data_IF_531852868671
#
_entry.id   IF_531852868671
#
_cell.length_a   1.000
_cell.length_b   1.000
_cell.length_c   1.000
_cell.angle_alpha   90.00
_cell.angle_beta   90.00
_cell.angle_gamma   90.00
#
_symmetry.space_group_name_H-M   'P 1'
#
loop_
_entity.id
_entity.type
_entity.pdbx_description
1 polymer ?
#
# COMPACT_ATOMS: atom_id res chain seq x y z
N UNK A 1 27.13 -1.55 26.82
CA UNK A 1 25.76 -2.06 25.99
C UNK A 1 26.16 -1.74 24.24
N UNK A 2 26.41 -2.75 23.43
CA UNK A 2 26.42 -2.72 21.84
C UNK A 2 25.20 -2.33 21.29
N UNK A 3 24.84 -1.20 20.98
CA UNK A 3 24.16 -1.06 20.23
C UNK A 3 24.43 -1.69 18.68
N UNK A 4 23.88 -2.45 18.32
CA UNK A 4 24.13 -3.00 17.14
C UNK A 4 23.16 -1.95 16.25
N UNK A 5 23.94 -1.45 15.26
CA UNK A 5 23.36 -0.33 14.08
C UNK A 5 23.24 -1.17 13.41
N UNK A 6 21.58 -0.19 12.92
CA UNK A 6 20.98 -0.92 11.98
C UNK A 6 21.42 -0.97 10.48
N UNK A 7 21.72 -1.76 9.72
CA UNK A 7 22.34 -1.93 8.82
C UNK A 7 21.28 -2.46 7.71
N UNK A 8 21.60 -1.95 6.44
CA UNK A 8 20.48 -2.47 5.68
C UNK A 8 20.38 -3.77 5.08
N UNK A 9 19.24 -4.62 4.99
CA UNK A 9 18.74 -5.92 4.63
C UNK A 9 20.09 -5.79 3.93
N UNK A 10 20.23 -7.48 4.10
CA UNK A 10 21.73 -7.77 2.93
C UNK A 10 20.97 -8.49 1.90
N UNK A 11 21.06 -8.86 0.66
CA UNK A 11 20.07 -9.31 -0.14
C UNK A 11 19.68 -10.57 -0.16
N UNK A 12 20.86 -11.38 0.55
CA UNK A 12 20.12 -12.54 0.84
C UNK A 12 19.15 -12.91 1.50
N UNK A 13 19.00 -11.94 2.29
CA UNK A 13 17.45 -11.68 3.93
C UNK A 13 16.72 -11.03 3.06
N UNK A 14 16.61 -11.06 1.68
CA UNK A 14 15.34 -10.35 1.19
C UNK A 14 14.53 -11.50 0.77
N UNK A 15 12.95 -11.31 0.60
CA UNK A 15 11.88 -12.23 0.49
C UNK A 15 11.72 -11.77 -0.69
N UNK A 16 12.20 -12.13 -2.32
CA UNK A 16 12.08 -11.77 -3.83
C UNK A 16 10.68 -11.74 -4.16
N UNK A 17 9.96 -13.23 -3.35
CA UNK A 17 8.33 -13.22 -3.65
C UNK A 17 7.40 -12.21 -3.03
N UNK A 18 7.59 -11.64 -1.82
CA UNK A 18 6.65 -10.32 -1.60
C UNK A 18 7.29 -8.84 -2.39
N UNK A 19 8.67 -8.81 -2.75
CA UNK A 19 9.13 -8.07 -3.60
C UNK A 19 8.37 -7.96 -5.16
N UNK A 20 8.29 -8.65 -5.72
CA UNK A 20 7.40 -9.08 -6.75
C UNK A 20 6.09 -9.21 -6.52
N UNK A 21 5.15 -9.78 -5.66
CA UNK A 21 3.99 -8.94 -4.97
C UNK A 21 3.79 -7.81 -4.77
N UNK A 22 5.02 -6.92 -4.45
CA UNK A 22 4.54 -5.53 -4.45
C UNK A 22 4.80 -4.87 -5.18
N UNK A 23 5.52 -5.17 -6.63
CA UNK A 23 5.60 -4.76 -7.67
C UNK A 23 4.42 -4.66 -8.73
N UNK A 24 3.63 -6.11 -8.56
CA UNK A 24 2.50 -6.57 -9.30
C UNK A 24 1.68 -5.89 -8.52
N UNK A 25 1.56 -5.54 -7.07
CA UNK A 25 0.58 -4.89 -6.56
C UNK A 25 0.21 -3.19 -6.99
N UNK A 26 1.76 -2.82 -7.27
CA UNK A 26 2.19 -1.43 -7.58
C UNK A 26 1.22 -1.49 -9.13
N UNK A 27 1.32 -2.03 -10.02
CA UNK A 27 1.30 -2.07 -11.23
C UNK A 27 -0.22 -2.46 -11.29
N UNK A 28 -1.15 -2.84 -10.92
CA UNK A 28 -2.44 -3.05 -10.90
C UNK A 28 -2.85 -1.41 -9.88
N UNK A 29 -2.58 -1.17 -9.18
CA UNK A 29 -3.09 0.35 -8.15
C UNK A 29 -2.97 1.45 -9.66
N UNK A 30 -1.56 1.38 -10.35
CA UNK A 30 -1.21 2.34 -11.47
C UNK A 30 -2.82 2.30 -12.51
N UNK A 31 -2.59 0.55 -12.88
CA UNK A 31 -3.80 0.70 -13.94
C UNK A 31 -5.20 0.91 -13.72
N UNK A 32 -5.84 0.94 -12.12
CA UNK A 32 -7.00 1.50 -11.34
C UNK A 32 -6.68 3.32 -11.56
N UNK A 33 -5.59 3.80 -11.36
CA UNK A 33 -5.42 4.96 -11.58
C UNK A 33 -5.11 5.83 -13.08
N UNK A 34 -5.04 5.20 -13.45
CA UNK A 34 -4.88 5.30 -15.28
C UNK A 34 -6.47 6.35 -15.65
N UNK A 35 -7.50 5.45 -14.94
CA UNK A 35 -8.87 6.26 -15.24
C UNK A 35 -9.08 7.31 -14.63
N UNK A 36 -8.88 7.38 -13.23
CA UNK A 36 -8.48 9.09 -12.71
C UNK A 36 -7.90 9.61 -13.35
N UNK A 37 -6.69 9.60 -13.81
CA UNK A 37 -5.78 10.17 -14.63
C UNK A 37 -5.82 11.03 -16.04
N UNK A 38 -6.67 9.90 -16.29
CA UNK A 38 -7.31 10.06 -17.83
C UNK A 38 -8.48 11.46 -18.26
N UNK A 39 -8.70 11.87 -16.95
CA UNK A 39 -9.93 12.71 -16.25
C UNK A 39 -11.42 11.99 -16.94
N UNK A 40 -11.21 10.50 -17.01
CA UNK A 40 -12.45 10.25 -17.64
C UNK A 40 -13.72 9.61 -16.35
N UNK A 41 -12.85 9.93 -15.53
CA UNK A 41 -13.76 9.51 -14.00
C UNK A 41 -14.37 11.00 -13.60
N UNK A 42 -13.99 11.92 -14.40
CA UNK A 42 -14.85 12.91 -13.84
C UNK A 42 -15.63 13.10 -15.11
N UNK A 43 -16.37 12.43 -15.78
CA UNK A 43 -17.17 12.82 -17.13
C UNK A 43 -18.50 12.77 -16.40
N UNK A 44 -19.60 13.20 -16.59
CA UNK A 44 -20.87 12.93 -16.63
C UNK A 44 -21.33 11.52 -17.54
N UNK A 45 -22.09 11.12 -17.22
CA UNK A 45 -22.76 9.72 -17.87
C UNK A 45 -22.94 10.20 -19.71
N UNK A 46 -23.43 11.27 -19.74
CA UNK A 46 -23.81 12.27 -20.98
C UNK A 46 -22.97 12.28 -21.72
N UNK A 47 -21.72 13.16 -21.35
CA UNK A 47 -20.32 13.46 -21.69
C UNK A 47 -19.57 11.45 -22.53
N UNK A 48 -19.70 10.72 -21.17
CA UNK A 48 -18.96 9.58 -21.60
C UNK A 48 -19.67 8.98 -22.90
N UNK A 49 -21.15 9.25 -23.02
CA UNK A 49 -22.03 8.77 -24.30
C UNK A 49 -21.74 9.51 -25.30
N UNK A 50 -21.04 10.61 -25.87
CA UNK A 50 -21.07 10.99 -26.74
C UNK A 50 -19.40 11.17 -27.30
N UNK A 51 -18.51 10.44 -26.24
CA UNK A 51 -17.11 10.10 -26.72
C UNK A 51 -17.30 8.90 -28.21
N UNK A 52 -16.37 9.13 -28.93
CA UNK A 52 -16.37 7.52 -29.56
C UNK A 52 -15.16 6.52 -28.73
N UNK A 53 -16.56 5.79 -29.20
CA UNK A 53 -16.43 4.10 -28.40
C UNK A 53 -15.59 2.94 -29.49
N UNK A 54 -15.17 2.10 -28.79
CA UNK A 54 -14.40 1.26 -29.79
C UNK A 54 -15.11 -0.22 -28.72
N UNK A 55 -15.64 -1.38 -29.68
CA UNK A 55 -16.85 -2.22 -29.40
C UNK A 55 -16.63 -3.34 -28.31
N UNK A 56 -15.16 -3.19 -28.01
CA UNK A 56 -14.84 -4.18 -26.54
C UNK A 56 -14.77 -2.95 -25.30
N UNK A 57 -14.90 -1.76 -25.66
CA UNK A 57 -15.32 -0.49 -24.25
C UNK A 57 -15.49 -1.58 -23.20
N UNK A 58 -16.80 -1.49 -23.36
CA UNK A 58 -17.87 -2.50 -22.31
C UNK A 58 -17.29 -3.35 -21.33
N UNK A 59 -16.71 -4.66 -22.94
CA UNK A 59 -15.91 -6.01 -22.09
C UNK A 59 -14.77 -5.05 -20.91
N UNK A 60 -13.59 -4.82 -21.83
CA UNK A 60 -12.95 -3.94 -20.83
C UNK A 60 -13.26 -3.59 -19.72
N UNK A 61 -14.01 -2.08 -19.83
CA UNK A 61 -14.40 -2.26 -18.51
C UNK A 61 -15.08 -2.73 -17.25
N UNK A 62 -15.62 -3.83 -17.87
CA UNK A 62 -16.35 -4.97 -17.14
C UNK A 62 -15.46 -5.82 -16.53
N UNK A 63 -13.99 -6.14 -17.42
CA UNK A 63 -12.72 -6.85 -16.47
C UNK A 63 -12.34 -5.87 -15.09
N UNK A 64 -11.95 -4.54 -15.95
CA UNK A 64 -11.84 -3.47 -15.00
C UNK A 64 -12.40 -3.52 -13.59
N UNK A 65 -13.48 -3.43 -13.80
CA UNK A 65 -14.57 -3.22 -12.60
C UNK A 65 -14.14 -4.91 -11.41
N UNK A 66 -14.00 -5.98 -12.58
CA UNK A 66 -14.16 -6.98 -11.97
C UNK A 66 -12.86 -7.91 -11.51
N UNK A 67 -11.80 -7.26 -11.66
CA UNK A 67 -10.74 -7.50 -11.37
C UNK A 67 -9.33 -6.95 -11.10
N UNK A 68 -9.85 -5.52 -11.55
CA UNK A 68 -8.94 -3.97 -11.05
C UNK A 68 -9.38 -3.88 -9.76
N UNK A 69 -10.22 -3.10 -10.15
CA UNK A 69 -10.98 -1.82 -9.04
C UNK A 69 -11.07 -2.51 -7.64
N UNK A 70 -10.26 -1.40 -7.14
CA UNK A 70 -10.15 -1.26 -5.63
C UNK A 70 -9.52 -3.06 -4.99
N UNK A 71 -8.77 -3.77 -5.76
CA UNK A 71 -8.77 -5.30 -5.41
C UNK A 71 -7.18 -5.18 -4.98
N UNK A 72 -6.42 -4.62 -6.00
CA UNK A 72 -4.74 -4.37 -5.93
C UNK A 72 -4.39 -2.94 -4.63
N UNK A 73 -5.40 -2.20 -4.30
CA UNK A 73 -5.48 -1.44 -2.78
C UNK A 73 -5.21 -2.71 -1.61
N UNK A 74 -6.34 -3.46 -1.57
CA UNK A 74 -6.43 -4.39 -0.71
C UNK A 74 -5.31 -5.00 -0.85
N UNK A 75 -5.12 -6.00 -1.82
CA UNK A 75 -3.48 -6.29 -1.89
C UNK A 75 -2.25 -5.91 -1.23
N UNK A 76 -2.36 -4.54 -1.60
CA UNK A 76 -0.87 -3.79 -1.30
C UNK A 76 -0.90 -3.40 0.27
N UNK A 77 -2.43 -3.01 0.39
CA UNK A 77 -2.52 -3.02 1.93
C UNK A 77 -1.98 -4.42 3.23
N UNK A 78 -2.55 -5.16 2.56
CA UNK A 78 -2.09 -6.72 2.87
C UNK A 78 -0.44 -6.99 2.78
N UNK A 79 0.07 -6.59 2.03
CA UNK A 79 1.35 -7.07 2.02
C UNK A 79 2.40 -5.53 2.49
N UNK A 80 1.50 -4.50 3.10
CA UNK A 80 2.40 -3.44 4.00
C UNK A 80 2.05 -4.10 5.24
N UNK A 81 1.06 -4.39 5.37
CA UNK A 81 0.86 -5.10 7.13
C UNK A 81 2.05 -6.29 7.03
N UNK A 82 2.11 -7.52 6.16
CA UNK A 82 3.14 -7.74 6.48
C UNK A 82 4.63 -7.75 6.58
N UNK A 83 4.72 -6.53 5.45
CA UNK A 83 5.96 -5.51 5.54
C UNK A 83 6.04 -5.13 6.98
N UNK A 84 5.05 -5.05 8.05
CA UNK A 84 5.41 -4.38 8.93
C UNK A 84 5.84 -5.48 10.11
N UNK A 85 5.32 -6.90 10.17
CA UNK A 85 5.38 -8.00 10.34
C UNK A 85 7.13 -8.15 10.88
N UNK A 86 7.02 -8.52 9.34
CA UNK A 86 8.81 -8.66 9.36
C UNK A 86 9.67 -7.94 9.57
N UNK A 87 9.27 -6.14 9.78
CA UNK A 87 10.59 -5.78 10.62
C UNK A 87 10.43 -5.71 12.08
N UNK A 88 9.70 -6.05 12.62
CA UNK A 88 9.09 -6.53 14.23
C UNK A 88 9.79 -7.80 14.14
N UNK A 89 9.47 -8.66 13.90
CA UNK A 89 10.71 -10.33 13.84
C UNK A 89 12.11 -10.03 14.14
N UNK A 90 12.76 -9.27 12.89
CA UNK A 90 13.50 -9.36 12.62
C UNK A 90 14.67 -8.40 13.22
N UNK A 91 14.26 -7.35 13.99
CA UNK A 91 14.54 -6.28 14.59
C UNK A 91 14.55 -6.82 16.05
N UNK A 92 13.54 -7.68 16.50
CA UNK A 92 13.50 -8.49 17.70
C UNK A 92 14.83 -9.52 17.72
N UNK A 93 14.83 -10.08 16.61
CA UNK A 93 15.99 -11.32 16.87
C UNK A 93 17.43 -10.89 16.55
N UNK A 94 17.43 -9.11 16.17
CA UNK A 94 18.44 -8.94 16.43
C UNK A 94 18.63 -8.05 17.50
N UNK A 95 17.82 -8.05 18.24
CA UNK A 95 18.49 -7.12 19.90
C UNK A 95 18.07 -5.72 19.68
N UNK A 96 17.53 -5.69 18.24
CA UNK A 96 17.36 -3.74 17.96
C UNK A 96 16.01 -3.09 18.33
N UNK A 97 15.62 -2.08 18.79
CA UNK A 97 14.50 -1.34 19.21
C UNK A 97 13.59 -1.41 17.77
N UNK A 98 12.46 -2.91 17.04
CA UNK A 98 11.94 -2.30 15.77
C UNK A 98 10.99 -1.48 15.92
N UNK A 99 10.35 -1.02 16.89
CA UNK A 99 9.59 0.36 16.98
C UNK A 99 10.13 1.45 16.64
N UNK A 100 11.41 1.80 17.10
CA UNK A 100 11.82 2.90 16.42
C UNK A 100 12.08 3.00 15.31
N UNK A 101 12.71 1.73 14.49
CA UNK A 101 12.74 1.71 13.20
C UNK A 101 11.80 1.64 12.32
N UNK A 102 10.62 1.04 12.54
CA UNK A 102 9.28 1.08 12.18
C UNK A 102 8.41 2.73 12.10
N UNK A 103 8.45 2.88 13.44
CA UNK A 103 7.84 4.74 13.43
C UNK A 103 8.94 5.48 12.58
N UNK A 104 10.11 5.83 12.76
CA UNK A 104 11.33 6.20 11.63
C UNK A 104 10.67 5.93 10.09
N UNK A 105 10.64 5.21 9.46
CA UNK A 105 9.94 4.68 8.30
C UNK A 105 8.28 5.17 8.12
N UNK A 106 7.72 5.12 8.80
CA UNK A 106 6.28 5.39 8.52
C UNK A 106 6.27 6.97 8.98
N UNK A 107 6.96 7.61 9.65
CA UNK A 107 6.98 9.38 9.55
C UNK A 107 7.62 9.52 8.38
N UNK A 108 8.69 8.76 7.58
CA UNK A 108 9.21 9.28 6.54
C UNK A 108 8.11 9.21 5.34
N UNK A 109 7.43 8.21 5.68
CA UNK A 109 6.47 7.92 4.45
C UNK A 109 4.91 8.84 4.44
N UNK A 110 5.04 8.93 5.72
CA UNK A 110 3.97 10.57 6.39
C UNK A 110 4.38 11.67 5.51
N UNK A 111 5.37 11.65 5.71
CA UNK A 111 5.61 13.30 5.05
C UNK A 111 5.71 13.05 3.13
N UNK A 112 6.22 12.28 3.05
CA UNK A 112 6.45 12.09 1.18
C UNK A 112 4.96 12.52 1.08
N UNK A 113 3.87 11.23 1.81
CA UNK A 113 2.35 11.08 1.44
C UNK A 113 1.63 12.59 1.67
N UNK A 114 2.15 13.10 2.94
CA UNK A 114 1.59 14.52 2.79
C UNK A 114 1.88 15.37 1.81
N UNK A 115 3.11 15.86 1.03
CA UNK A 115 4.17 16.39 0.37
C UNK A 115 2.98 15.82 -0.93
N UNK A 116 2.95 14.57 -1.23
CA UNK A 116 2.26 14.00 -2.27
C UNK A 116 0.99 14.32 -2.57
N UNK A 117 0.04 14.41 -1.26
CA UNK A 117 -1.50 14.60 -1.49
C UNK A 117 -1.65 16.31 -1.44
N UNK A 118 -0.98 16.77 -0.80
CA UNK A 118 -1.19 18.34 -0.87
C UNK A 118 -0.81 19.07 -1.74
N UNK A 119 0.35 18.39 -2.70
CA UNK A 119 1.32 18.88 -4.23
C UNK A 119 0.75 18.37 -5.28
N UNK A 120 0.60 17.13 -5.19
CA UNK A 120 0.50 16.45 -6.48
C UNK A 120 -1.03 15.54 -6.90
N UNK A 121 -1.63 14.80 -6.17
CA UNK A 121 -2.72 14.02 -6.27
C UNK A 121 -3.71 14.03 -4.93
N UNK A 122 -4.91 14.54 -4.99
CA UNK A 122 -5.67 13.77 -4.14
C UNK A 122 -5.76 12.57 -3.49
N UNK A 123 -5.87 11.72 -4.66
CA UNK A 123 -6.03 10.07 -4.06
C UNK A 123 -4.81 9.27 -3.42
N UNK A 124 -3.71 9.83 -2.75
CA UNK A 124 -3.10 9.57 -2.20
C UNK A 124 -3.02 8.30 -0.98
N UNK A 125 -2.63 7.45 -1.43
CA UNK A 125 -2.87 6.03 -0.58
C UNK A 125 -1.55 5.90 0.14
N UNK A 126 -0.36 6.75 0.55
CA UNK A 126 1.26 6.63 1.47
C UNK A 126 0.45 7.73 2.61
N UNK A 127 -0.13 8.41 2.69
CA UNK A 127 -0.35 8.89 3.76
C UNK A 127 -1.45 8.47 4.61
N UNK A 128 -2.27 7.95 3.81
CA UNK A 128 -3.44 6.88 4.65
C UNK A 128 -2.89 5.73 5.13
N UNK A 129 -1.64 4.98 4.46
CA UNK A 129 -1.16 3.67 5.03
C UNK A 129 0.06 4.36 6.31
N UNK A 130 0.27 5.11 6.17
CA UNK A 130 1.14 5.86 7.23
C UNK A 130 0.07 6.15 8.15
N UNK A 131 -0.93 7.01 8.27
CA UNK A 131 -1.27 7.20 9.26
C UNK A 131 -2.13 5.79 9.78
N UNK A 132 -2.91 4.83 9.27
CA UNK A 132 -3.38 3.53 9.50
C UNK A 132 -2.00 3.15 10.43
N UNK A 133 -1.02 2.66 9.57
CA UNK A 133 0.47 1.90 9.88
C UNK A 133 0.81 3.07 11.22
N UNK A 134 0.62 3.72 12.15
CA UNK A 134 0.78 3.92 13.45
C UNK A 134 0.32 3.57 14.38
N UNK A 135 -0.84 2.99 14.10
CA UNK A 135 -1.82 2.26 14.78
C UNK A 135 -1.52 0.44 14.86
N UNK A 136 -0.80 0.31 14.23
CA UNK A 136 -0.53 -1.35 13.86
C UNK A 136 0.19 -1.71 14.71
N UNK A 137 1.41 -1.18 15.60
CA UNK A 137 2.08 -1.90 16.71
C UNK A 137 0.90 -1.38 17.87
N UNK A 138 -0.44 -1.60 17.81
CA UNK A 138 -1.04 -1.52 19.44
C UNK A 138 -1.58 -2.55 19.42
N UNK A 139 -1.54 -3.32 17.97
CA UNK A 139 -2.31 -4.67 17.38
C UNK A 139 -1.66 -6.00 17.86
N UNK A 140 -0.16 -5.26 17.88
CA UNK A 140 0.83 -6.18 17.90
C UNK A 140 1.18 -7.21 19.54
N UNK A 141 0.41 -7.05 20.29
CA UNK A 141 0.36 -8.13 21.85
C UNK A 141 -1.42 -8.56 21.77
N UNK A 142 -2.01 -8.16 20.80
CA UNK A 142 -3.68 -8.50 21.01
C UNK A 142 -3.74 -10.49 21.01
N UNK A 143 -4.21 -10.93 21.39
CA UNK A 143 -4.79 -12.04 20.79
C UNK A 143 -5.92 -12.62 19.66
N UNK A 144 -5.51 -13.67 19.20
CA UNK A 144 -6.31 -13.47 17.98
C UNK A 144 -7.20 -13.54 17.93
N UNK A 145 -8.55 -13.97 19.17
CA UNK A 145 -9.66 -13.52 19.33
C UNK A 145 -9.91 -11.76 19.20
N UNK A 146 -9.12 -11.28 19.37
CA UNK A 146 -9.14 -9.55 19.29
C UNK A 146 -9.10 -9.25 17.80
N UNK A 147 -8.03 -9.70 17.46
CA UNK A 147 -7.81 -9.90 15.87
C UNK A 147 -8.65 -9.75 14.98
N UNK A 148 -9.45 -11.15 15.27
CA UNK A 148 -10.45 -11.47 14.39
C UNK A 148 -12.17 -10.42 14.35
N UNK A 149 -11.88 -9.88 15.85
CA UNK A 149 -12.89 -8.87 15.94
C UNK A 149 -13.12 -7.88 15.26
N UNK A 150 -11.88 -7.28 15.07
CA UNK A 150 -11.35 -6.04 14.72
C UNK A 150 -10.99 -6.06 13.00
N UNK A 151 -10.33 -7.40 12.84
CA UNK A 151 -10.67 -7.31 11.32
C UNK A 151 -11.73 -8.02 10.66
#
# INVERSE_FOLDING_TARGET
MNTQQAMPVSLTDRSDILDVLRGFALFGVLTDNIFGFTGYGFFTQSMREALPTWPADGLIGLIEIAFIKGKFYSLFSLLFGIGFSIILIRNEQKGINPLKIFYRRLFILLIIGADHLFLLWEGDILFLYALIGLTLPLFRKCSDKTLLIWA
#
